data_IF_598136873030
#
_entry.id   IF_598136873030
#
_cell.length_a   1.000
_cell.length_b   1.000
_cell.length_c   1.000
_cell.angle_alpha   90.00
_cell.angle_beta   90.00
_cell.angle_gamma   90.00
#
_symmetry.space_group_name_H-M   'P 1'
#
loop_
_entity.id
_entity.type
_entity.pdbx_description
1 polymer ?
#
# COMPACT_ATOMS: atom_id res chain seq x y z
N UNK A 1 -3.52 -7.89 24.15
CA UNK A 1 -3.88 -8.97 25.08
C UNK A 1 -4.32 -8.16 26.52
N UNK A 2 -3.59 -7.41 27.11
CA UNK A 2 -3.29 -6.76 28.26
C UNK A 2 -4.52 -5.61 28.51
N UNK A 3 -5.21 -5.13 27.51
CA UNK A 3 -6.30 -4.34 27.53
C UNK A 3 -7.98 -4.82 27.31
N UNK A 4 -7.89 -6.28 26.96
CA UNK A 4 -8.96 -6.99 26.95
C UNK A 4 -9.15 -7.47 28.23
N UNK A 5 -7.86 -8.47 28.33
CA UNK A 5 -7.67 -8.89 29.64
C UNK A 5 -8.56 -7.99 30.99
N UNK A 6 -7.51 -6.72 31.17
CA UNK A 6 -8.56 -6.16 32.56
C UNK A 6 -10.01 -5.65 32.40
N UNK A 7 -10.25 -5.11 31.23
CA UNK A 7 -11.91 -5.36 30.60
C UNK A 7 -12.45 -6.61 31.15
N UNK A 8 -12.32 -7.50 30.51
CA UNK A 8 -13.13 -8.91 31.22
C UNK A 8 -13.22 -9.35 32.40
N UNK A 9 -11.40 -9.01 32.80
CA UNK A 9 -11.51 -9.13 34.62
C UNK A 9 -12.46 -8.12 35.45
N UNK A 10 -12.34 -6.94 34.72
CA UNK A 10 -13.15 -6.02 35.56
C UNK A 10 -14.80 -6.00 35.21
N UNK A 11 -14.99 -6.81 34.31
CA UNK A 11 -16.66 -6.46 33.93
C UNK A 11 -17.77 -6.97 35.26
N UNK A 12 -19.02 -5.99 35.34
CA UNK A 12 -19.76 -6.16 35.99
C UNK A 12 -20.67 -7.71 35.35
N UNK A 13 -21.37 -8.29 35.92
CA UNK A 13 -22.64 -9.11 35.68
C UNK A 13 -23.28 -8.51 33.89
N UNK A 14 -23.21 -9.36 32.97
CA UNK A 14 -24.21 -9.06 31.62
C UNK A 14 -25.54 -9.25 32.02
N UNK A 15 -26.71 -9.06 31.95
CA UNK A 15 -27.90 -9.02 31.94
C UNK A 15 -28.20 -8.74 30.29
N UNK A 16 -28.61 -9.80 29.59
CA UNK A 16 -29.15 -10.39 28.49
C UNK A 16 -30.37 -9.76 28.03
N UNK A 17 -31.21 -9.97 28.99
CA UNK A 17 -32.66 -9.41 28.53
C UNK A 17 -32.92 -8.17 28.66
N UNK A 18 -33.76 -7.52 27.78
CA UNK A 18 -34.46 -6.60 27.16
C UNK A 18 -35.83 -6.19 26.83
N UNK A 19 -36.80 -6.07 27.32
CA UNK A 19 -38.21 -5.36 27.44
C UNK A 19 -37.95 -4.42 26.02
N UNK A 20 -38.29 -4.57 25.01
CA UNK A 20 -38.61 -4.28 23.66
C UNK A 20 -39.03 -5.15 22.34
N UNK A 21 -39.56 -4.41 21.94
CA UNK A 21 -40.66 -5.11 20.74
C UNK A 21 -39.95 -5.65 19.11
N UNK A 22 -38.89 -5.43 19.60
CA UNK A 22 -37.95 -5.84 18.18
C UNK A 22 -36.65 -6.41 18.72
N UNK A 23 -36.51 -8.05 18.28
CA UNK A 23 -34.81 -8.72 18.54
C UNK A 23 -35.47 -9.97 18.08
N UNK A 24 -34.24 -10.79 18.44
CA UNK A 24 -34.05 -12.07 18.77
C UNK A 24 -34.86 -12.68 20.28
N UNK A 25 -35.90 -13.40 20.25
CA UNK A 25 -35.91 -13.58 21.71
C UNK A 25 -35.73 -14.52 22.45
N UNK A 26 -35.46 -14.69 23.82
CA UNK A 26 -35.25 -15.52 24.83
C UNK A 26 -36.05 -16.94 25.05
N UNK A 27 -35.60 -17.70 24.08
CA UNK A 27 -36.46 -18.76 24.17
C UNK A 27 -36.62 -19.90 25.48
N UNK A 28 -37.07 -19.34 26.33
CA UNK A 28 -37.20 -20.28 27.58
C UNK A 28 -38.21 -20.31 27.88
N UNK A 29 -38.68 -21.38 28.79
CA UNK A 29 -39.97 -21.88 29.41
C UNK A 29 -39.23 -21.72 30.88
N UNK A 30 -40.31 -20.94 31.70
CA UNK A 30 -39.76 -20.43 32.90
C UNK A 30 -41.20 -21.42 33.73
N UNK A 31 -41.27 -21.75 34.85
CA UNK A 31 -41.97 -22.89 35.57
C UNK A 31 -42.56 -21.87 36.88
N UNK A 32 -44.24 -21.81 36.43
CA UNK A 32 -45.13 -20.87 37.15
C UNK A 32 -44.65 -20.66 38.85
N UNK A 33 -44.52 -19.82 39.32
CA UNK A 33 -44.52 -20.18 40.90
C UNK A 33 -42.90 -20.74 41.62
N UNK A 34 -41.89 -20.87 40.58
CA UNK A 34 -40.80 -21.20 40.96
C UNK A 34 -39.48 -20.31 40.65
N UNK A 35 -39.68 -20.27 39.25
CA UNK A 35 -38.79 -19.14 38.33
C UNK A 35 -37.69 -20.47 38.00
N UNK A 36 -37.93 -21.30 37.75
CA UNK A 36 -36.97 -22.38 37.62
C UNK A 36 -37.47 -22.63 35.81
N UNK A 37 -36.22 -22.37 35.36
CA UNK A 37 -36.45 -22.32 33.93
C UNK A 37 -36.30 -23.88 33.32
N UNK A 38 -36.84 -24.25 31.88
CA UNK A 38 -37.24 -25.81 31.76
C UNK A 38 -35.76 -25.94 30.66
N UNK A 39 -34.98 -27.13 30.93
CA UNK A 39 -33.65 -27.51 30.28
C UNK A 39 -34.41 -28.92 29.74
N UNK A 40 -34.68 -28.81 28.73
CA UNK A 40 -35.06 -30.50 27.78
C UNK A 40 -34.44 -30.02 26.43
N UNK A 41 -34.13 -31.13 26.41
CA UNK A 41 -33.18 -30.87 25.06
C UNK A 41 -34.48 -31.26 23.45
N UNK A 42 -35.58 -31.88 23.78
CA UNK A 42 -36.43 -32.25 22.95
C UNK A 42 -37.79 -30.80 22.70
N UNK A 43 -37.71 -29.98 24.00
CA UNK A 43 -38.39 -28.97 23.26
C UNK A 43 -37.80 -28.22 22.71
N UNK A 44 -36.05 -27.97 23.20
CA UNK A 44 -35.22 -26.77 22.39
C UNK A 44 -35.12 -27.60 20.84
N UNK A 45 -35.06 -28.81 20.39
CA UNK A 45 -35.02 -29.23 19.43
C UNK A 45 -36.41 -29.04 18.53
N UNK A 46 -37.56 -29.18 19.08
CA UNK A 46 -38.85 -28.16 18.37
C UNK A 46 -38.60 -26.61 18.58
N UNK A 47 -38.55 -26.07 19.13
CA UNK A 47 -38.14 -24.60 18.82
C UNK A 47 -37.27 -24.08 18.10
N UNK A 48 -35.74 -25.09 17.93
CA UNK A 48 -34.71 -24.20 16.48
C UNK A 48 -35.74 -24.72 15.57
N UNK A 49 -36.05 -26.24 15.00
CA UNK A 49 -36.79 -26.56 13.98
C UNK A 49 -37.95 -25.49 13.83
N UNK A 50 -38.62 -25.13 14.49
CA UNK A 50 -40.02 -23.95 14.26
C UNK A 50 -39.19 -22.72 13.64
N UNK A 51 -38.27 -22.04 14.41
CA UNK A 51 -37.59 -21.02 13.53
C UNK A 51 -36.61 -21.33 12.08
N UNK A 52 -35.88 -22.41 12.47
CA UNK A 52 -35.30 -22.73 11.04
C UNK A 52 -36.52 -22.66 9.75
N UNK A 53 -37.45 -23.00 10.18
CA UNK A 53 -39.04 -22.89 9.12
C UNK A 53 -39.31 -21.56 8.94
N UNK A 54 -39.60 -20.68 10.28
CA UNK A 54 -40.31 -19.58 10.24
C UNK A 54 -40.00 -18.64 10.68
N UNK A 55 -38.71 -18.24 11.08
CA UNK A 55 -38.01 -17.41 11.63
C UNK A 55 -37.96 -17.19 12.65
N UNK A 56 -37.56 -16.18 13.64
CA UNK A 56 -37.59 -15.99 15.55
C UNK A 56 -39.46 -15.42 15.62
N UNK A 57 -40.00 -15.47 14.41
CA UNK A 57 -41.48 -14.86 15.27
C UNK A 57 -42.18 -16.30 15.36
N UNK A 58 -41.56 -17.36 15.02
CA UNK A 58 -41.69 -18.60 15.88
C UNK A 58 -42.24 -18.86 17.21
N UNK A 59 -41.24 -17.99 17.94
CA UNK A 59 -41.55 -18.03 19.31
C UNK A 59 -42.78 -16.87 19.72
N UNK A 60 -44.36 -17.83 19.66
CA UNK A 60 -45.89 -17.00 19.62
C UNK A 60 -46.26 -17.77 20.82
N UNK A 61 -46.64 -17.06 22.03
CA UNK A 61 -47.68 -18.01 22.80
C UNK A 61 -48.81 -18.93 22.56
N UNK A 62 -49.05 -18.52 21.06
CA UNK A 62 -49.96 -19.90 20.11
C UNK A 62 -49.74 -20.93 20.20
N UNK A 63 -48.00 -20.73 20.13
CA UNK A 63 -47.03 -22.45 20.08
C UNK A 63 -46.96 -23.20 21.21
N UNK A 64 -47.09 -22.38 22.32
CA UNK A 64 -46.40 -22.72 23.09
C UNK A 64 -46.80 -24.82 23.69
N UNK A 65 -48.31 -24.52 23.44
CA UNK A 65 -48.39 -26.15 23.15
C UNK A 65 -47.28 -27.27 22.85
N UNK A 66 -47.57 -26.65 20.99
CA UNK A 66 -46.17 -27.00 20.20
C UNK A 66 -45.18 -27.38 20.72
N UNK A 67 -44.48 -26.40 20.76
CA UNK A 67 -43.17 -26.64 22.04
C UNK A 67 -43.06 -27.61 22.33
N UNK A 68 -43.97 -27.45 24.13
CA UNK A 68 -43.86 -27.97 25.27
C UNK A 68 -44.13 -29.81 25.09
N UNK A 69 -45.18 -29.86 23.61
CA UNK A 69 -45.71 -31.17 24.02
C UNK A 69 -46.43 -31.80 24.81
N UNK A 70 -46.75 -33.18 24.64
CA UNK A 70 -46.94 -34.05 25.55
C UNK A 70 -46.48 -34.17 26.81
N UNK A 71 -45.13 -34.14 27.25
CA UNK A 71 -44.67 -34.18 28.27
C UNK A 71 -44.48 -32.95 29.65
N UNK A 72 -45.38 -31.91 29.01
CA UNK A 72 -45.34 -30.44 29.93
C UNK A 72 -46.54 -30.30 29.64
N UNK A 73 -47.52 -29.92 30.84
CA UNK A 73 -48.44 -29.13 30.66
C UNK A 73 -48.42 -27.30 30.53
N UNK A 74 -49.15 -27.04 29.74
CA UNK A 74 -48.33 -25.61 28.75
C UNK A 74 -49.29 -24.59 30.14
N UNK A 75 -50.29 -24.66 30.91
CA UNK A 75 -50.40 -23.98 31.88
C UNK A 75 -49.28 -23.43 33.27
N UNK A 76 -48.33 -24.87 33.29
CA UNK A 76 -47.83 -24.76 34.56
C UNK A 76 -46.06 -23.57 34.36
N UNK A 77 -46.37 -23.43 33.00
CA UNK A 77 -45.30 -22.63 32.34
C UNK A 77 -45.57 -21.38 31.41
N UNK A 78 -44.62 -20.33 31.79
CA UNK A 78 -44.13 -18.73 31.16
C UNK A 78 -43.41 -19.16 30.50
N UNK A 79 -44.12 -18.30 29.02
CA UNK A 79 -42.79 -18.20 28.15
C UNK A 79 -42.11 -16.50 27.83
N UNK A 80 -40.80 -16.47 28.37
CA UNK A 80 -40.04 -15.51 28.12
C UNK A 80 -40.15 -14.66 26.76
N UNK A 81 -40.71 -13.38 26.86
CA UNK A 81 -41.17 -12.56 26.46
C UNK A 81 -40.19 -11.29 25.93
N UNK A 82 -39.05 -11.80 26.71
CA UNK A 82 -38.03 -10.81 26.73
C UNK A 82 -37.26 -11.17 25.34
N UNK A 83 -36.33 -10.32 24.80
CA UNK A 83 -35.05 -10.31 23.72
C UNK A 83 -33.86 -10.46 24.31
N UNK A 84 -32.83 -10.76 23.17
CA UNK A 84 -31.69 -10.82 23.72
C UNK A 84 -31.09 -9.43 23.61
N UNK A 85 -30.04 -9.10 24.31
CA UNK A 85 -29.13 -7.41 24.15
C UNK A 85 -28.62 -7.71 22.74
N UNK A 86 -28.61 -6.69 22.08
CA UNK A 86 -28.08 -6.85 20.76
C UNK A 86 -26.30 -7.03 20.77
N UNK A 87 -25.89 -6.87 21.57
CA UNK A 87 -24.65 -7.58 22.04
C UNK A 87 -24.39 -9.04 21.60
N UNK A 88 -25.26 -9.78 22.27
CA UNK A 88 -24.73 -10.72 21.99
C UNK A 88 -25.38 -11.56 20.98
N UNK A 89 -26.49 -11.02 20.15
CA UNK A 89 -26.50 -10.90 18.38
C UNK A 89 -25.29 -10.71 17.85
N UNK A 90 -24.84 -9.73 17.91
CA UNK A 90 -23.40 -9.73 17.20
C UNK A 90 -22.27 -10.01 17.69
N UNK A 91 -22.31 -10.46 19.06
CA UNK A 91 -21.30 -11.24 19.47
C UNK A 91 -21.14 -13.19 18.96
N UNK A 92 -22.01 -13.72 18.32
CA UNK A 92 -22.74 -14.78 17.79
C UNK A 92 -22.28 -15.18 16.51
N UNK A 93 -21.40 -13.82 15.66
CA UNK A 93 -21.07 -13.60 14.04
C UNK A 93 -20.50 -14.67 13.69
N UNK A 94 -19.38 -15.50 14.90
CA UNK A 94 -18.56 -16.37 14.43
C UNK A 94 -19.05 -18.14 14.34
N UNK A 95 -20.52 -17.74 14.87
CA UNK A 95 -21.23 -19.30 14.72
C UNK A 95 -22.04 -19.44 13.67
N UNK A 96 -23.13 -17.76 13.27
CA UNK A 96 -23.84 -17.79 12.13
C UNK A 96 -23.05 -17.08 10.60
N UNK A 97 -22.12 -17.00 10.58
CA UNK A 97 -21.08 -16.50 9.69
C UNK A 97 -19.97 -17.38 9.49
N UNK A 98 -18.87 -17.82 10.54
CA UNK A 98 -17.99 -18.79 10.13
C UNK A 98 -17.96 -20.26 10.47
N UNK A 99 -18.92 -20.46 11.10
CA UNK A 99 -19.21 -22.08 11.29
C UNK A 99 -20.47 -22.40 10.66
N UNK A 100 -21.18 -21.48 9.78
CA UNK A 100 -22.58 -21.91 9.40
C UNK A 100 -22.47 -22.93 7.96
N UNK A 101 -21.20 -23.11 7.78
CA UNK A 101 -20.95 -24.03 6.50
C UNK A 101 -21.67 -22.90 4.71
N UNK A 102 -22.46 -22.06 5.44
CA UNK A 102 -22.68 -21.00 4.08
C UNK A 102 -21.68 -21.21 3.07
N UNK A 103 -20.49 -20.68 3.55
CA UNK A 103 -19.77 -19.98 2.88
C UNK A 103 -18.41 -21.11 3.41
N UNK A 104 -18.04 -21.64 1.97
CA UNK A 104 -17.17 -23.10 2.38
C UNK A 104 -15.19 -22.51 2.69
N UNK A 105 -15.09 -21.02 2.12
CA UNK A 105 -13.60 -20.79 1.78
C UNK A 105 -13.85 -19.98 4.01
N UNK A 106 -14.44 -19.85 4.64
CA UNK A 106 -14.27 -19.23 5.71
C UNK A 106 -14.30 -20.14 6.80
N UNK A 107 -13.50 -20.23 8.00
CA UNK A 107 -13.17 -20.66 8.74
C UNK A 107 -13.30 -20.16 10.53
N UNK A 108 -13.34 -20.88 11.23
CA UNK A 108 -13.55 -21.20 12.76
C UNK A 108 -11.80 -21.43 13.29
N UNK A 109 -11.09 -20.66 14.00
CA UNK A 109 -11.41 -19.10 14.45
C UNK A 109 -11.22 -18.11 12.96
N UNK A 110 -11.48 -16.61 12.82
CA UNK A 110 -10.98 -15.81 12.12
C UNK A 110 -9.80 -15.49 12.48
N UNK A 111 -9.13 -15.30 11.19
CA UNK A 111 -7.71 -14.94 11.22
C UNK A 111 -7.27 -13.41 11.82
N UNK A 112 -8.67 -12.18 11.59
CA UNK A 112 -8.42 -11.34 12.34
C UNK A 112 -9.72 -10.78 12.37
N UNK A 113 -9.64 -9.90 13.61
CA UNK A 113 -11.23 -9.19 14.02
C UNK A 113 -10.52 -7.88 14.13
N UNK A 114 -10.96 -6.81 13.00
CA UNK A 114 -10.57 -5.35 12.59
C UNK A 114 -12.31 -4.86 13.00
N UNK A 115 -11.86 -3.76 14.06
CA UNK A 115 -12.84 -2.90 14.61
C UNK A 115 -12.35 -1.21 14.96
N UNK A 116 -12.97 -0.58 15.34
CA UNK A 116 -12.50 0.62 16.08
C UNK A 116 -12.07 0.35 17.58
N UNK A 117 -11.16 1.41 18.37
CA UNK A 117 -10.87 0.75 19.72
C UNK A 117 -12.00 1.16 20.63
N UNK A 118 -13.45 1.51 20.49
CA UNK A 118 -14.23 1.63 21.08
C UNK A 118 -15.19 0.25 21.25
N UNK A 119 -15.13 -1.12 20.06
CA UNK A 119 -15.36 -2.37 20.11
C UNK A 119 -14.74 -3.19 21.39
N UNK A 120 -13.42 -2.53 22.24
CA UNK A 120 -12.97 -3.32 22.76
C UNK A 120 -13.88 -3.74 24.28
N UNK A 121 -14.93 -2.79 24.56
CA UNK A 121 -16.04 -2.46 25.34
C UNK A 121 -17.21 -3.33 24.32
N UNK A 122 -17.17 -3.54 23.19
CA UNK A 122 -18.42 -3.95 22.10
C UNK A 122 -18.19 -5.21 22.00
N UNK A 123 -18.47 -5.27 20.50
CA UNK A 123 -18.13 -6.75 19.58
C UNK A 123 -17.11 -7.26 20.20
N UNK A 124 -15.92 -7.00 20.26
CA UNK A 124 -14.83 -7.99 20.73
C UNK A 124 -14.92 -8.49 21.73
N UNK A 125 -15.42 -8.23 23.03
CA UNK A 125 -15.75 -8.62 24.02
C UNK A 125 -16.82 -9.75 24.28
N UNK A 126 -18.10 -9.19 23.88
CA UNK A 126 -19.31 -10.07 23.75
C UNK A 126 -18.98 -11.27 22.63
N UNK A 127 -18.50 -11.21 21.52
CA UNK A 127 -17.63 -12.48 20.44
C UNK A 127 -16.94 -13.31 21.42
N UNK A 128 -15.70 -12.94 22.21
CA UNK A 128 -15.43 -13.72 23.28
C UNK A 128 -15.81 -14.38 24.33
N UNK A 129 -16.52 -13.65 25.31
CA UNK A 129 -17.29 -14.14 26.20
C UNK A 129 -17.96 -15.46 25.39
N UNK A 130 -18.97 -15.04 24.35
CA UNK A 130 -19.33 -15.97 24.17
C UNK A 130 -18.88 -17.32 23.68
N UNK A 131 -17.58 -16.66 22.42
CA UNK A 131 -17.05 -18.00 22.18
C UNK A 131 -15.98 -18.58 23.01
N UNK A 132 -15.75 -18.03 23.97
CA UNK A 132 -15.55 -18.80 25.12
C UNK A 132 -15.71 -19.86 26.16
N UNK A 133 -16.98 -18.89 26.26
CA UNK A 133 -18.18 -20.23 27.06
C UNK A 133 -18.87 -21.19 25.94
N UNK A 134 -18.97 -21.32 24.77
CA UNK A 134 -19.36 -22.33 24.04
C UNK A 134 -18.54 -23.21 23.20
N UNK A 135 -16.97 -22.58 23.14
CA UNK A 135 -15.68 -23.57 22.94
C UNK A 135 -14.90 -23.52 23.06
N UNK A 136 -14.61 -23.04 24.25
CA UNK A 136 -13.04 -22.61 25.11
C UNK A 136 -12.57 -22.47 24.86
N UNK A 137 -12.39 -21.30 23.29
CA UNK A 137 -11.30 -20.34 23.24
C UNK A 137 -12.01 -19.17 22.43
N UNK A 138 -10.96 -17.92 21.93
CA UNK A 138 -11.55 -17.15 21.42
C UNK A 138 -12.03 -17.45 20.22
N UNK A 139 -12.63 -16.01 19.71
CA UNK A 139 -13.38 -16.75 18.03
C UNK A 139 -12.43 -15.99 16.39
N UNK A 140 -11.04 -15.18 17.29
CA UNK A 140 -9.86 -14.81 16.60
C UNK A 140 -8.67 -14.72 16.67
N UNK A 141 -7.85 -15.37 15.93
CA UNK A 141 -6.30 -15.51 16.06
C UNK A 141 -5.77 -13.89 16.28
N UNK A 142 -6.41 -12.68 15.92
CA UNK A 142 -5.48 -11.39 16.02
C UNK A 142 -7.05 -10.10 16.47
N UNK A 143 -6.60 -9.63 16.86
CA UNK A 143 -6.91 -8.35 16.78
C UNK A 143 -6.66 -6.77 16.44
N UNK A 144 -6.84 -6.34 15.78
CA UNK A 144 -6.58 -5.09 15.03
C UNK A 144 -7.33 -4.22 15.17
N UNK A 145 -7.19 -2.78 16.04
CA UNK A 145 -7.54 -1.79 16.62
C UNK A 145 -7.31 -0.68 15.66
N UNK A 146 -8.26 0.57 15.12
CA UNK A 146 -8.00 1.67 14.43
C UNK A 146 -8.52 2.71 15.36
N UNK A 147 -7.91 4.09 15.47
CA UNK A 147 -8.42 5.55 15.80
C UNK A 147 -9.94 5.57 14.79
N UNK A 148 -9.98 7.16 15.13
CA UNK A 148 -11.48 7.86 14.40
C UNK A 148 -10.83 9.02 13.50
N UNK A 149 -11.40 9.41 12.53
CA UNK A 149 -11.25 9.70 11.70
C UNK A 149 -12.13 10.89 12.16
N UNK A 150 -11.27 12.60 12.41
CA UNK A 150 -11.73 13.83 13.16
C UNK A 150 -11.32 14.43 11.57
N UNK A 151 -12.07 16.04 11.99
CA UNK A 151 -12.10 16.89 11.38
C UNK A 151 -10.55 17.23 11.17
N UNK A 152 -10.27 18.76 10.35
CA UNK A 152 -9.12 19.29 10.06
C UNK A 152 -9.02 19.86 11.59
N UNK A 153 -9.81 20.41 12.55
CA UNK A 153 -9.54 20.66 13.43
C UNK A 153 -9.64 20.15 14.85
N UNK A 154 -9.52 18.49 14.49
CA UNK A 154 -9.77 17.58 15.29
C UNK A 154 -10.58 17.50 16.25
N UNK A 155 -11.67 17.64 16.47
CA UNK A 155 -13.30 17.70 16.51
C UNK A 155 -13.45 16.50 15.64
N UNK A 156 -14.61 15.69 16.79
CA UNK A 156 -15.58 14.73 15.99
C UNK A 156 -16.64 15.37 15.08
N UNK A 157 -16.44 14.76 13.92
CA UNK A 157 -17.35 14.93 13.14
C UNK A 157 -18.96 14.31 13.10
N UNK A 158 -19.54 15.53 13.25
CA UNK A 158 -21.15 15.14 12.58
C UNK A 158 -21.81 16.21 12.06
N UNK A 159 -23.39 15.56 11.79
CA UNK A 159 -23.53 15.94 10.87
C UNK A 159 -24.35 17.88 11.07
N UNK A 160 -24.81 17.76 12.69
CA UNK A 160 -25.41 19.04 13.58
C UNK A 160 -24.50 19.78 13.35
N UNK A 161 -22.87 19.73 13.22
CA UNK A 161 -21.76 20.62 13.08
C UNK A 161 -21.43 21.21 11.89
N UNK A 162 -21.78 20.58 11.11
CA UNK A 162 -21.86 20.43 9.36
C UNK A 162 -20.20 20.82 8.93
N UNK A 163 -19.72 19.68 10.19
CA UNK A 163 -17.98 19.34 9.56
C UNK A 163 -17.96 17.93 9.23
N UNK A 164 -18.35 17.43 8.17
CA UNK A 164 -18.44 16.21 7.71
C UNK A 164 -17.91 16.25 6.86
N UNK A 165 -16.80 15.41 6.04
CA UNK A 165 -16.73 14.98 4.79
C UNK A 165 -17.27 13.92 4.30
N UNK A 166 -17.54 14.47 3.11
CA UNK A 166 -18.54 13.48 2.04
C UNK A 166 -17.64 12.72 1.05
N UNK A 167 -17.08 11.19 1.52
CA UNK A 167 -16.28 10.51 0.65
C UNK A 167 -16.43 10.53 -0.57
N UNK A 168 -17.92 10.96 -1.23
CA UNK A 168 -18.66 10.41 -2.51
C UNK A 168 -17.99 11.88 -3.28
N UNK A 169 -18.21 13.24 -2.82
CA UNK A 169 -17.94 14.34 -3.60
C UNK A 169 -16.20 14.35 -3.62
N UNK A 170 -15.87 14.02 -2.72
CA UNK A 170 -13.92 13.75 -2.34
C UNK A 170 -13.42 12.84 -3.85
N UNK A 171 -14.37 11.77 -4.21
CA UNK A 171 -13.97 10.50 -4.77
C UNK A 171 -14.43 11.00 -6.69
N UNK A 172 -15.50 11.73 -6.35
CA UNK A 172 -15.97 12.95 -7.42
C UNK A 172 -14.57 14.07 -8.13
N UNK A 173 -14.32 14.53 -6.87
CA UNK A 173 -12.87 15.70 -7.22
C UNK A 173 -11.71 15.21 -7.71
N UNK A 174 -11.32 14.08 -6.52
CA UNK A 174 -9.92 13.35 -6.56
C UNK A 174 -9.73 12.01 -7.09
N UNK A 175 -11.22 11.37 -7.29
CA UNK A 175 -10.82 9.81 -7.19
C UNK A 175 -10.69 9.27 -6.45
N UNK A 176 -11.14 7.77 -5.96
CA UNK A 176 -11.17 6.52 -4.47
C UNK A 176 -9.61 6.85 -4.24
N UNK A 177 -8.77 6.63 -5.38
CA UNK A 177 -7.51 6.18 -4.55
C UNK A 177 -7.10 6.87 -3.81
N UNK A 178 -7.26 8.84 -4.11
CA UNK A 178 -6.49 9.65 -3.11
C UNK A 178 -6.97 9.03 -1.35
N UNK A 179 -8.37 8.71 -1.89
CA UNK A 179 -8.99 8.54 0.16
C UNK A 179 -8.66 7.49 0.26
N UNK A 180 -8.14 5.90 -0.38
CA UNK A 180 -7.08 5.05 0.16
C UNK A 180 -5.81 5.76 0.32
N UNK A 181 -5.23 6.05 -0.30
CA UNK A 181 -4.11 6.68 -0.17
C UNK A 181 -3.50 7.52 1.27
N UNK A 182 -4.60 8.22 1.17
CA UNK A 182 -4.66 9.27 2.57
C UNK A 182 -4.68 8.41 3.61
N UNK A 183 -5.76 7.34 3.20
CA UNK A 183 -6.26 6.48 5.08
C UNK A 183 -4.80 5.47 5.60
N UNK A 184 -4.09 4.93 4.08
CA UNK A 184 -2.75 4.78 4.55
C UNK A 184 -1.63 5.19 4.85
N UNK A 185 -1.74 6.09 4.55
CA UNK A 185 -0.60 7.42 4.56
C UNK A 185 -0.75 8.09 6.13
N UNK A 186 -1.64 7.56 7.44
CA UNK A 186 -1.93 8.31 8.50
C UNK A 186 -1.67 6.82 9.29
N UNK A 187 -1.35 7.16 10.55
CA UNK A 187 -1.34 6.22 11.63
C UNK A 187 -2.59 6.01 11.77
N UNK A 188 -2.90 4.97 11.25
CA UNK A 188 -4.50 4.42 11.86
C UNK A 188 -4.54 4.12 12.85
N UNK A 189 -3.65 3.49 14.06
CA UNK A 189 -4.06 2.89 14.68
C UNK A 189 -4.35 4.19 16.39
N UNK A 190 -4.34 5.19 15.45
CA UNK A 190 -4.49 6.66 16.73
C UNK A 190 -5.21 7.28 16.03
N UNK A 191 -6.44 8.42 16.77
CA UNK A 191 -6.97 9.36 15.99
C UNK A 191 -5.93 10.16 14.93
N UNK A 192 -7.10 10.56 13.20
CA UNK A 192 -6.31 11.06 12.58
C UNK A 192 -7.33 12.05 11.97
N UNK A 193 -6.75 12.85 11.20
CA UNK A 193 -7.65 13.79 10.99
C UNK A 193 -7.80 13.83 9.09
N UNK A 194 -8.88 14.54 8.42
CA UNK A 194 -8.91 14.65 6.83
C UNK A 194 -9.48 16.22 6.96
N UNK A 195 -9.17 16.28 5.61
CA UNK A 195 -9.50 17.90 5.22
C UNK A 195 -8.63 18.49 4.06
N UNK A 196 -8.92 19.34 3.06
CA UNK A 196 -9.07 19.61 1.65
C UNK A 196 -7.53 19.87 1.50
N UNK A 197 -6.38 20.20 3.07
CA UNK A 197 -4.85 20.56 2.61
C UNK A 197 -4.57 19.29 2.56
N UNK A 198 -4.75 18.13 3.90
CA UNK A 198 -4.33 16.89 3.99
C UNK A 198 -4.43 15.91 2.66
N UNK A 199 -5.94 15.95 2.30
CA UNK A 199 -6.35 15.25 0.91
C UNK A 199 -5.64 15.99 -0.62
N UNK A 200 -5.35 17.03 -0.77
CA UNK A 200 -4.35 17.88 -1.70
C UNK A 200 -2.87 17.51 -1.50
N UNK A 201 -2.02 17.23 -0.13
CA UNK A 201 -1.15 16.61 0.06
C UNK A 201 -1.16 15.03 -0.52
N UNK A 202 -2.42 14.38 0.07
CA UNK A 202 -2.00 12.80 -0.74
C UNK A 202 -2.16 12.97 -2.30
N UNK A 203 -2.90 13.77 -2.86
CA UNK A 203 -2.78 14.29 -3.83
C UNK A 203 -1.15 14.28 -4.79
N UNK A 204 -0.96 15.17 -4.31
CA UNK A 204 1.17 15.57 -4.49
C UNK A 204 1.66 14.25 -4.29
N UNK A 205 1.28 13.65 -3.65
CA UNK A 205 1.97 11.76 -3.47
C UNK A 205 1.78 11.03 -4.90
N UNK A 206 0.09 11.12 -4.75
CA UNK A 206 -0.49 9.93 -5.83
C UNK A 206 0.33 10.79 -7.35
N UNK A 207 0.86 12.01 -7.75
CA UNK A 207 0.82 12.20 -8.79
C UNK A 207 2.03 11.92 -9.15
N UNK A 208 3.05 11.83 -8.26
CA UNK A 208 4.40 11.52 -8.11
C UNK A 208 4.64 10.11 -8.76
N UNK A 209 3.62 8.81 -7.71
CA UNK A 209 3.68 7.47 -7.84
C UNK A 209 3.39 7.36 -10.02
N UNK A 210 1.63 7.89 -10.06
CA UNK A 210 1.63 7.92 -11.15
C UNK A 210 2.73 8.50 -12.20
N UNK A 211 3.51 9.54 -12.13
CA UNK A 211 4.73 9.94 -12.92
C UNK A 211 5.39 8.86 -13.09
N UNK A 212 5.79 7.92 -12.04
CA UNK A 212 6.79 6.95 -12.05
C UNK A 212 5.83 5.68 -12.95
N UNK A 213 4.55 5.00 -12.78
CA UNK A 213 4.35 4.65 -13.55
C UNK A 213 3.95 4.84 -15.37
N UNK A 214 3.66 6.22 -15.50
CA UNK A 214 3.56 6.67 -16.55
C UNK A 214 5.00 6.46 -17.45
N UNK A 215 6.45 7.08 -16.68
CA UNK A 215 7.43 6.48 -17.11
C UNK A 215 7.93 5.31 -17.43
N UNK A 216 7.49 4.65 -16.79
CA UNK A 216 8.06 2.75 -16.85
C UNK A 216 7.19 2.89 -18.17
N UNK A 217 5.86 2.65 -18.46
CA UNK A 217 4.84 2.43 -19.60
C UNK A 217 5.61 3.17 -20.55
N UNK A 218 5.93 4.45 -20.74
CA UNK A 218 6.67 4.73 -21.91
C UNK A 218 8.30 4.84 -22.63
N UNK A 219 9.07 3.82 -21.12
CA UNK A 219 9.80 3.28 -21.30
C UNK A 219 10.32 1.91 -22.04
N UNK A 220 9.10 1.61 -21.55
CA UNK A 220 8.82 -0.28 -22.15
C UNK A 220 7.90 -0.57 -22.79
N UNK A 221 8.13 0.60 -24.00
CA UNK A 221 6.83 0.49 -25.11
C UNK A 221 7.55 -0.11 -26.31
N UNK A 222 7.01 -1.35 -26.77
CA UNK A 222 7.70 -2.46 -27.25
C UNK A 222 8.75 -3.42 -26.78
N UNK A 223 8.89 -2.95 -25.34
CA UNK A 223 10.06 -4.22 -24.63
C UNK A 223 8.98 -5.59 -24.29
N UNK A 224 9.60 -6.56 -25.20
CA UNK A 224 8.99 -7.60 -25.01
C UNK A 224 9.63 -8.72 -24.19
N UNK A 225 10.23 -7.93 -22.70
CA UNK A 225 11.24 -8.82 -22.04
C UNK A 225 11.93 -10.13 -22.05
N UNK A 226 12.73 -10.15 -23.20
CA UNK A 226 13.70 -11.12 -23.55
C UNK A 226 15.14 -10.31 -22.39
N UNK A 227 15.45 -11.78 -21.80
CA UNK A 227 16.17 -11.52 -21.03
C UNK A 227 17.31 -12.00 -21.25
N UNK A 228 17.86 -12.06 -22.92
CA UNK A 228 18.60 -12.71 -23.45
C UNK A 228 20.20 -12.23 -22.81
N UNK A 229 21.00 -12.72 -22.83
CA UNK A 229 22.41 -12.73 -22.36
C UNK A 229 22.67 -11.18 -22.49
N UNK A 230 22.29 -10.56 -21.44
CA UNK A 230 22.27 -8.89 -20.70
C UNK A 230 23.97 -8.90 -20.76
N UNK A 231 24.78 -9.96 -20.66
CA UNK A 231 25.95 -9.58 -19.93
C UNK A 231 26.27 -9.01 -19.07
N UNK A 232 27.75 -8.34 -18.55
CA UNK A 232 27.43 -7.77 -17.24
C UNK A 232 26.72 -6.50 -17.31
N UNK A 233 25.58 -6.79 -16.43
CA UNK A 233 24.74 -6.01 -15.63
C UNK A 233 25.86 -4.55 -15.16
N UNK A 234 25.04 -3.48 -15.61
CA UNK A 234 26.06 -2.16 -15.55
C UNK A 234 25.76 -2.01 -13.41
N UNK A 235 26.85 -1.38 -13.04
CA UNK A 235 27.02 -1.28 -11.81
C UNK A 235 25.82 -0.41 -10.86
N UNK A 236 24.70 0.53 -11.63
CA UNK A 236 23.97 1.38 -11.69
C UNK A 236 22.66 0.32 -11.48
N UNK A 237 22.63 -0.77 -12.53
CA UNK A 237 21.40 -1.36 -12.64
C UNK A 237 21.39 -2.47 -11.02
N UNK A 238 22.82 -2.96 -11.05
CA UNK A 238 22.30 -3.97 -9.86
C UNK A 238 22.42 -3.56 -8.94
N UNK A 239 22.79 -1.77 -8.65
CA UNK A 239 22.46 -1.15 -7.45
C UNK A 239 20.98 -0.69 -7.27
N UNK A 240 20.52 -0.27 -8.11
CA UNK A 240 19.17 -0.40 -8.32
C UNK A 240 18.24 -1.40 -7.87
N UNK A 241 18.54 -2.57 -8.26
CA UNK A 241 18.20 -3.79 -8.12
C UNK A 241 18.22 -4.25 -7.20
N UNK A 242 19.70 -3.73 -5.78
CA UNK A 242 19.40 -4.25 -4.81
C UNK A 242 18.72 -3.36 -3.35
N UNK A 243 18.43 -2.13 -3.92
CA UNK A 243 17.84 -1.21 -3.30
C UNK A 243 16.37 -1.69 -3.72
N UNK A 244 15.64 -2.36 -4.74
CA UNK A 244 14.89 -3.17 -4.70
C UNK A 244 14.16 -3.92 -3.58
N UNK A 245 15.68 -5.04 -3.76
CA UNK A 245 15.27 -6.16 -2.87
C UNK A 245 14.98 -5.74 -1.24
N UNK A 246 15.77 -4.80 -0.70
CA UNK A 246 15.58 -4.62 0.36
C UNK A 246 13.72 -3.52 0.95
N UNK A 247 13.62 -2.52 -0.65
CA UNK A 247 12.23 -2.29 -0.54
C UNK A 247 11.22 -3.52 -0.22
N UNK A 248 11.73 -4.61 -1.03
CA UNK A 248 10.55 -5.80 -0.90
C UNK A 248 10.42 -6.19 0.62
N UNK A 249 11.45 -6.46 1.53
CA UNK A 249 11.88 -6.75 2.52
C UNK A 249 10.92 -6.07 3.44
N UNK A 250 11.82 -4.76 3.57
CA UNK A 250 10.94 -3.83 4.36
C UNK A 250 9.47 -3.49 4.10
N UNK A 251 8.90 -3.76 2.58
CA UNK A 251 7.50 -3.88 2.32
C UNK A 251 6.37 -4.84 3.21
N UNK A 252 7.36 -6.01 3.17
CA UNK A 252 6.39 -7.46 3.47
C UNK A 252 6.65 -7.67 5.18
N UNK A 253 7.84 -6.39 5.70
CA UNK A 253 7.45 -6.29 7.25
C UNK A 253 6.93 -5.73 7.49
N UNK A 254 6.28 -4.39 7.12
CA UNK A 254 5.55 -3.20 7.20
C UNK A 254 3.85 -3.85 6.79
N UNK A 255 3.67 -4.86 6.19
CA UNK A 255 2.33 -5.34 5.62
C UNK A 255 2.20 -6.67 7.03
N UNK A 256 2.76 -7.26 7.09
CA UNK A 256 2.78 -8.45 8.43
C UNK A 256 2.47 -7.75 9.60
N UNK A 257 2.91 -6.41 9.82
CA UNK A 257 3.01 -6.11 10.96
C UNK A 257 1.65 -4.71 11.09
N UNK A 258 0.86 -4.62 9.67
CA UNK A 258 -0.20 -3.65 9.65
C UNK A 258 0.20 -2.30 9.70
N UNK A 259 1.36 -2.18 9.61
CA UNK A 259 2.16 -0.64 9.48
C UNK A 259 1.74 -0.09 7.96
N UNK A 260 0.67 0.14 7.54
CA UNK A 260 0.67 0.73 6.58
C UNK A 260 1.17 2.26 6.01
N UNK A 261 1.07 2.94 7.52
CA UNK A 261 1.69 4.29 6.88
C UNK A 261 3.27 4.06 6.57
N UNK A 262 4.34 3.40 7.27
CA UNK A 262 5.66 2.78 6.60
C UNK A 262 5.36 2.55 5.87
N UNK A 263 4.14 1.24 4.75
CA UNK A 263 4.40 0.78 3.47
C UNK A 263 4.48 1.46 2.60
N UNK A 264 3.47 3.02 3.02
CA UNK A 264 3.13 3.87 2.03
C UNK A 264 4.13 4.99 1.42
N UNK A 265 4.68 5.02 2.92
CA UNK A 265 6.14 5.99 2.72
C UNK A 265 7.26 5.46 2.18
N UNK A 266 7.73 3.81 2.13
CA UNK A 266 8.19 3.31 1.89
C UNK A 266 8.22 3.87 0.42
N UNK A 267 7.26 3.06 -0.42
CA UNK A 267 6.84 3.24 -2.05
C UNK A 267 6.99 4.59 -2.09
N UNK A 268 6.15 5.69 -1.59
CA UNK A 268 6.35 6.75 -2.19
C UNK A 268 8.07 7.35 -2.50
N UNK A 269 8.54 7.18 -1.19
CA UNK A 269 9.93 7.17 -1.26
C UNK A 269 10.52 6.48 -2.24
N UNK A 270 10.73 5.56 -2.22
CA UNK A 270 11.51 5.20 -3.34
C UNK A 270 11.33 5.72 -4.97
N UNK A 271 10.31 5.23 -5.03
CA UNK A 271 9.31 6.11 -6.52
C UNK A 271 9.88 7.15 -6.50
N UNK A 272 9.73 7.97 -6.32
CA UNK A 272 10.61 10.06 -5.83
C UNK A 272 12.01 9.71 -5.66
N UNK A 273 12.82 9.31 -4.99
CA UNK A 273 14.03 9.82 -4.54
C UNK A 273 14.85 8.67 -5.27
N UNK A 274 14.91 7.64 -5.21
CA UNK A 274 15.83 6.53 -6.21
C UNK A 274 15.28 6.15 -7.05
N UNK A 275 13.99 6.01 -7.89
CA UNK A 275 13.55 6.61 -9.52
C UNK A 275 13.88 7.56 -10.08
N UNK A 276 13.07 8.69 -9.53
CA UNK A 276 12.11 9.60 -10.27
C UNK A 276 13.60 10.49 -10.54
N UNK A 277 14.16 11.01 -9.22
CA UNK A 277 14.91 11.96 -8.65
C UNK A 277 16.65 11.63 -9.35
N UNK A 278 16.69 10.26 -9.27
CA UNK A 278 17.73 9.54 -9.16
C UNK A 278 18.36 8.74 -10.62
N UNK A 279 17.58 7.63 -10.59
CA UNK A 279 17.61 6.66 -11.81
C UNK A 279 17.77 6.97 -12.64
N UNK A 280 15.96 7.43 -13.48
CA UNK A 280 15.78 7.56 -14.55
C UNK A 280 16.04 8.80 -15.22
N UNK A 281 16.63 9.98 -13.72
CA UNK A 281 17.13 11.13 -14.65
C UNK A 281 18.47 10.96 -15.21
N UNK A 282 18.82 9.86 -14.39
CA UNK A 282 20.92 9.55 -14.99
C UNK A 282 20.37 8.79 -16.46
N UNK A 283 18.92 7.59 -16.60
CA UNK A 283 19.11 7.11 -17.66
C UNK A 283 18.32 7.38 -18.74
N UNK A 284 18.05 8.47 -18.56
CA UNK A 284 16.74 9.02 -19.55
C UNK A 284 17.56 9.42 -20.75
N UNK A 285 19.30 9.49 -20.94
CA UNK A 285 19.94 10.14 -22.13
C UNK A 285 20.13 8.94 -22.65
N UNK A 286 20.59 7.43 -21.95
CA UNK A 286 20.72 6.10 -23.16
C UNK A 286 19.62 5.50 -23.09
N UNK A 287 17.97 5.82 -22.55
CA UNK A 287 16.93 5.36 -23.18
C UNK A 287 16.56 5.83 -24.39
N UNK A 288 16.71 7.60 -24.38
CA UNK A 288 16.41 8.48 -25.57
C UNK A 288 17.53 8.22 -27.06
N UNK A 289 18.68 7.94 -26.42
CA UNK A 289 19.80 8.55 -27.40
C UNK A 289 20.43 6.91 -27.46
N UNK A 290 20.84 6.34 -26.92
CA UNK A 290 21.32 5.01 -27.32
C UNK A 290 20.44 3.95 -28.26
N UNK A 291 20.97 3.36 -29.76
CA UNK A 291 20.75 2.47 -30.35
C UNK A 291 20.28 1.33 -29.55
N UNK A 292 19.07 0.85 -30.31
CA UNK A 292 17.79 -0.81 -30.37
C UNK A 292 19.31 -1.85 -29.62
N UNK A 293 20.86 -1.37 -29.84
CA UNK A 293 21.32 -2.83 -29.80
C UNK A 293 21.83 -2.18 -28.91
N UNK A 294 22.12 -1.05 -27.97
CA UNK A 294 22.81 -0.87 -27.05
C UNK A 294 22.51 -2.08 -25.34
N UNK A 295 23.81 -2.33 -25.26
CA UNK A 295 24.10 -3.37 -24.19
C UNK A 295 23.31 -2.35 -22.75
N UNK A 296 24.06 -1.25 -22.97
CA UNK A 296 23.45 -0.74 -21.64
C UNK A 296 21.74 0.04 -21.31
N UNK A 297 21.32 0.27 -22.61
CA UNK A 297 20.02 0.84 -23.12
C UNK A 297 19.36 -0.65 -22.27
N UNK A 298 19.61 -2.15 -22.71
CA UNK A 298 18.94 -2.82 -23.08
C UNK A 298 18.70 -3.50 -21.30
N UNK A 299 19.74 -3.74 -20.50
CA UNK A 299 20.19 -3.58 -19.41
C UNK A 299 18.93 -2.45 -18.48
N UNK A 300 19.25 -1.41 -18.82
CA UNK A 300 18.24 -0.36 -17.88
C UNK A 300 16.72 -0.56 -18.26
N UNK A 301 15.88 -0.92 -19.25
CA UNK A 301 14.91 -1.53 -19.90
C UNK A 301 14.67 -3.11 -19.28
N UNK A 302 15.48 -3.79 -19.00
CA UNK A 302 15.20 -5.27 -18.23
C UNK A 302 15.01 -4.50 -16.68
N UNK A 303 15.65 -3.71 -16.19
CA UNK A 303 16.12 -3.13 -15.15
C UNK A 303 14.29 -2.46 -14.47
N UNK A 304 14.17 -1.80 -15.90
CA UNK A 304 12.40 -1.18 -15.60
C UNK A 304 11.45 -1.66 -15.56
N UNK A 305 11.67 -3.63 -16.68
CA UNK A 305 10.45 -4.35 -16.66
C UNK A 305 10.34 -4.93 -14.81
N UNK A 306 11.50 -5.53 -14.47
CA UNK A 306 11.21 -5.87 -13.54
C UNK A 306 11.07 -4.92 -11.92
N UNK A 307 11.48 -3.33 -12.21
CA UNK A 307 10.82 -2.32 -11.69
C UNK A 307 8.91 -2.05 -11.67
N UNK A 308 8.47 -2.23 -13.03
CA UNK A 308 7.22 -1.98 -13.32
C UNK A 308 6.55 -3.43 -12.73
N UNK A 309 6.80 -4.64 -12.56
CA UNK A 309 6.32 -6.02 -12.22
C UNK A 309 6.54 -5.90 -10.98
N UNK A 310 7.32 -5.36 -10.07
CA UNK A 310 7.45 -5.21 -8.71
C UNK A 310 6.16 -3.75 -8.13
N UNK A 311 6.26 -2.83 -8.72
CA UNK A 311 5.91 -1.89 -8.44
C UNK A 311 4.15 -1.69 -8.49
N UNK A 312 3.90 -2.31 -9.49
CA UNK A 312 2.51 -2.11 -9.84
C UNK A 312 1.60 -3.25 -9.06
N UNK A 313 2.03 -4.22 -8.21
CA UNK A 313 1.59 -5.20 -7.36
C UNK A 313 1.94 -4.37 -5.94
N UNK A 314 2.87 -3.74 -5.67
CA UNK A 314 3.45 -3.01 -4.41
C UNK A 314 2.01 -2.04 -4.29
N UNK A 315 1.88 -1.42 -5.71
CA UNK A 315 0.62 -0.27 -5.42
C UNK A 315 -0.72 -0.61 -5.66
N UNK A 316 -1.34 -2.04 -6.05
CA UNK A 316 -2.07 -2.64 -6.37
C UNK A 316 -3.25 -2.48 -4.73
N UNK A 317 -2.62 -3.05 -3.96
CA UNK A 317 -3.70 -3.31 -2.84
C UNK A 317 -3.84 -1.21 -1.94
N UNK A 318 -3.11 -0.23 -2.15
CA UNK A 318 -3.20 1.14 -2.45
C UNK A 318 -3.56 1.90 -3.06
N UNK A 319 -3.27 1.88 -4.19
CA UNK A 319 -3.87 2.14 -5.86
C UNK A 319 -4.74 1.14 -6.48
N UNK A 320 -5.70 0.88 -5.86
CA UNK A 320 -6.54 0.15 -6.64
C UNK A 320 -6.87 -0.37 -8.20
N UNK A 321 -7.61 1.38 -8.22
CA UNK A 321 -7.90 1.77 -9.23
C UNK A 321 -6.66 2.14 -10.64
N UNK A 322 -5.52 2.81 -9.81
CA UNK A 322 -4.72 3.17 -10.74
C UNK A 322 -3.45 2.07 -11.10
N UNK A 323 -3.74 1.62 -10.58
CA UNK A 323 -2.67 0.02 -10.71
C UNK A 323 -3.13 -0.89 -11.82
N UNK A 324 -4.41 -1.38 -11.50
CA UNK A 324 -5.50 -1.63 -12.79
C UNK A 324 -5.25 -1.11 -14.10
N UNK A 325 -5.52 -0.31 -13.85
CA UNK A 325 -5.13 0.71 -15.24
C UNK A 325 -3.90 0.61 -16.15
N UNK A 326 -2.72 0.89 -15.05
CA UNK A 326 -1.25 0.56 -15.38
C UNK A 326 -1.21 -0.70 -16.14
N UNK A 327 -1.61 -1.88 -15.40
CA UNK A 327 -1.33 -3.15 -15.61
C UNK A 327 -2.23 -3.59 -16.65
N UNK A 328 -3.62 -2.71 -17.24
CA UNK A 328 -4.25 -3.28 -18.41
C UNK A 328 -3.31 -2.58 -19.47
N UNK A 329 -2.91 -1.30 -19.24
CA UNK A 329 -2.41 -0.59 -20.50
C UNK A 329 -1.28 -1.50 -21.20
N UNK A 330 -0.64 -2.06 -20.03
CA UNK A 330 0.46 -3.14 -20.39
C UNK A 330 0.21 -4.32 -21.24
N UNK A 331 -0.76 -4.82 -20.41
CA UNK A 331 -1.36 -6.34 -20.82
C UNK A 331 -2.80 -6.27 -20.86
N UNK A 332 -3.35 -5.65 -22.02
CA UNK A 332 -4.40 -5.85 -22.24
C UNK A 332 -5.38 -7.54 -21.83
N UNK A 333 -5.11 -8.30 -22.31
CA UNK A 333 -5.13 -9.41 -21.93
C UNK A 333 -4.45 -10.46 -20.90
N UNK A 334 -3.66 -9.82 -19.98
CA UNK A 334 -2.97 -10.43 -18.77
C UNK A 334 -4.13 -10.90 -17.30
N UNK A 335 -5.06 -10.06 -17.93
CA UNK A 335 -6.08 -10.38 -16.22
C UNK A 335 -5.55 -9.39 -15.32
N UNK A 336 -6.10 -9.24 -14.36
CA UNK A 336 -6.36 -8.05 -13.30
C UNK A 336 -4.87 -8.42 -12.50
N UNK A 337 -4.04 -7.22 -12.50
CA UNK A 337 -3.42 -6.96 -11.22
C UNK A 337 -3.45 -7.41 -10.15
N UNK A 338 -4.63 -7.20 -9.48
CA UNK A 338 -5.23 -8.09 -8.44
C UNK A 338 -5.49 -9.44 -7.78
N UNK A 339 -4.64 -10.13 -8.62
CA UNK A 339 -5.36 -11.90 -8.60
C UNK A 339 -3.72 -12.35 -8.88
N UNK A 340 -2.77 -11.20 -9.25
CA UNK A 340 -1.03 -11.90 -9.44
C UNK A 340 -0.63 -11.53 -7.82
N UNK A 341 0.22 -12.74 -7.35
CA UNK A 341 1.07 -12.76 -6.36
C UNK A 341 2.11 -12.06 -6.17
N UNK A 342 2.41 -11.85 -4.89
CA UNK A 342 3.61 -11.09 -4.78
C UNK A 342 5.34 -11.30 -5.21
N UNK A 343 5.13 -10.15 -5.86
CA UNK A 343 6.52 -10.51 -6.79
C UNK A 343 7.89 -10.69 -6.22
N UNK A 344 8.35 -11.56 -7.74
CA UNK A 344 9.75 -12.23 -6.74
C UNK A 344 10.40 -11.41 -7.71
N UNK A 345 11.56 -10.77 -6.32
CA UNK A 345 12.98 -9.68 -7.03
C UNK A 345 13.51 -10.43 -7.05
N UNK A 346 14.68 -10.03 -8.15
CA UNK A 346 16.20 -10.79 -7.52
C UNK A 346 16.57 -10.56 -6.58
N UNK A 347 17.21 -11.20 -5.96
CA UNK A 347 18.48 -11.35 -4.67
C UNK A 347 19.30 -11.10 -4.99
N UNK A 348 19.61 -9.44 -5.11
CA UNK A 348 21.07 -9.00 -5.39
C UNK A 348 21.85 -8.20 -4.08
N UNK A 349 22.79 -7.87 -4.02
CA UNK A 349 23.53 -6.77 -2.98
C UNK A 349 24.54 -6.12 -3.97
N UNK A 350 24.52 -5.01 -3.11
CA UNK A 350 25.62 -3.86 -3.86
C UNK A 350 26.26 -2.84 -2.49
N UNK A 351 27.62 -2.59 -2.85
CA UNK A 351 28.04 -1.87 -1.73
C UNK A 351 27.09 -0.39 -1.66
N UNK A 352 26.23 -0.50 -0.57
CA UNK A 352 25.48 0.69 0.19
C UNK A 352 26.58 1.76 0.54
N UNK A 353 27.97 0.93 0.92
CA UNK A 353 28.20 2.65 1.16
C UNK A 353 29.29 3.41 0.46
N UNK A 354 29.69 2.37 -0.65
CA UNK A 354 30.32 3.14 -1.55
C UNK A 354 29.09 3.89 -2.69
N UNK A 355 28.02 3.95 -2.69
CA UNK A 355 27.16 4.20 -3.14
C UNK A 355 26.50 5.28 -2.44
N UNK A 356 26.15 5.80 -1.36
CA UNK A 356 25.86 6.39 -0.50
C UNK A 356 27.00 7.39 -1.12
N UNK A 357 28.10 7.47 -0.61
CA UNK A 357 29.45 8.39 -0.68
C UNK A 357 29.10 8.91 -2.14
N UNK A 358 28.66 8.34 -2.96
CA UNK A 358 29.04 8.63 -4.71
C UNK A 358 27.58 9.49 -4.50
N UNK A 359 26.69 9.23 -3.84
CA UNK A 359 25.13 10.01 -3.85
C UNK A 359 25.02 11.22 -2.87
N UNK A 360 26.09 11.46 -1.83
CA UNK A 360 26.42 12.57 -1.47
C UNK A 360 27.48 13.29 -2.35
N UNK A 361 28.37 12.97 -2.88
CA UNK A 361 29.14 13.63 -3.81
C UNK A 361 28.30 14.36 -5.24
N UNK A 362 27.11 13.66 -5.38
CA UNK A 362 26.43 13.90 -6.70
C UNK A 362 25.65 15.05 -5.82
N UNK A 363 25.31 15.09 -4.58
CA UNK A 363 24.37 16.34 -4.26
C UNK A 363 25.27 17.48 -3.84
N UNK A 364 26.33 17.52 -3.51
CA UNK A 364 27.28 18.74 -3.55
C UNK A 364 27.68 18.87 -4.76
N UNK A 365 27.67 17.95 -6.18
CA UNK A 365 27.82 18.86 -7.09
C UNK A 365 26.70 19.66 -7.51
N UNK A 366 25.75 19.36 -7.40
CA UNK A 366 24.06 19.73 -7.72
C UNK A 366 23.75 20.86 -6.91
N UNK A 367 24.28 20.94 -5.55
CA UNK A 367 24.50 22.55 -5.06
C UNK A 367 25.22 23.50 -5.54
N UNK A 368 26.54 22.88 -6.00
CA UNK A 368 27.57 23.82 -6.73
C UNK A 368 27.86 24.27 -7.95
N UNK A 369 26.18 23.52 -8.92
CA UNK A 369 25.89 24.06 -9.98
C UNK A 369 24.50 24.76 -9.84
N UNK A 370 23.91 25.35 -8.98
CA UNK A 370 22.69 25.67 -8.58
C UNK A 370 22.53 27.09 -8.44
N UNK A 371 23.97 27.81 -8.09
CA UNK A 371 23.91 29.31 -8.18
C UNK A 371 24.49 29.92 -9.70
N UNK A 372 25.29 29.08 -9.98
CA UNK A 372 25.42 29.21 -11.64
C UNK A 372 24.18 29.72 -12.23
N UNK A 373 23.38 28.26 -12.32
CA UNK A 373 21.78 28.04 -12.98
C UNK A 373 20.85 29.32 -12.57
N UNK A 374 21.25 29.75 -11.11
CA UNK A 374 20.16 31.18 -10.60
C UNK A 374 21.08 32.46 -11.35
N UNK A 375 22.10 32.58 -11.60
CA UNK A 375 22.79 33.54 -12.05
C UNK A 375 22.66 33.71 -13.71
N UNK A 376 22.05 32.44 -14.09
CA UNK A 376 22.04 32.42 -15.71
C UNK A 376 23.35 32.06 -16.49
N UNK A 377 24.39 31.52 -15.36
CA UNK A 377 25.90 31.29 -16.20
C UNK A 377 25.63 29.92 -17.50
N UNK A 378 24.70 28.98 -16.54
CA UNK A 378 25.13 28.12 -17.24
C UNK A 378 23.12 27.68 -17.35
N UNK A 379 22.57 26.93 -18.39
CA UNK A 379 20.73 26.61 -18.15
C UNK A 379 20.38 25.20 -17.53
N UNK A 380 21.57 24.34 -17.53
CA UNK A 380 21.52 22.84 -17.23
C UNK A 380 23.08 22.84 -16.71
N UNK A 381 22.73 21.20 -15.78
CA UNK A 381 24.01 20.35 -15.50
C UNK A 381 25.29 19.97 -16.88
N UNK A 382 24.56 19.99 -17.59
CA UNK A 382 25.24 19.45 -18.99
C UNK A 382 25.67 20.69 -20.02
N UNK A 383 25.78 22.00 -19.21
CA UNK A 383 26.59 22.60 -19.69
C UNK A 383 28.06 22.87 -19.22
N UNK A 384 27.70 21.82 -17.23
CA UNK A 384 28.94 22.43 -16.13
C UNK A 384 30.18 21.38 -16.73
N UNK A 385 31.29 21.83 -16.55
CA UNK A 385 32.68 21.47 -16.30
C UNK A 385 32.92 21.59 -14.90
N UNK A 386 32.89 20.18 -14.00
CA UNK A 386 32.65 19.91 -12.68
C UNK A 386 34.71 19.23 -12.25
N UNK A 387 34.88 19.95 -11.20
CA UNK A 387 36.06 19.52 -10.28
C UNK A 387 35.49 19.02 -9.04
N UNK A 388 36.16 17.47 -9.01
CA UNK A 388 35.36 16.81 -7.85
C UNK A 388 36.75 16.45 -6.41
N UNK A 389 36.98 16.64 -5.30
CA UNK A 389 38.29 15.94 -4.84
C UNK A 389 38.11 14.86 -4.85
N UNK A 390 39.42 14.53 -5.09
CA UNK A 390 39.80 13.12 -5.50
C UNK A 390 39.43 12.21 -4.30
N UNK A 391 39.63 12.52 -3.05
CA UNK A 391 39.13 11.72 -2.20
C UNK A 391 37.74 11.63 -1.74
N UNK A 392 37.11 12.20 -2.56
CA UNK A 392 35.45 11.68 -2.11
C UNK A 392 35.08 11.05 -3.29
N UNK A 393 36.15 10.62 -4.38
CA UNK A 393 35.32 9.65 -5.74
C UNK A 393 35.50 8.19 -5.02
N UNK A 394 34.51 7.24 -4.85
CA UNK A 394 34.73 5.92 -4.67
C UNK A 394 35.73 5.06 -5.69
N UNK A 395 36.29 4.39 -5.11
CA UNK A 395 36.91 3.78 -6.19
C UNK A 395 36.37 3.23 -7.20
N UNK A 396 36.66 2.59 -8.58
CA UNK A 396 36.30 2.02 -9.71
C UNK A 396 35.02 2.50 -10.72
N UNK A 397 35.16 3.94 -10.66
CA UNK A 397 34.47 4.98 -11.32
C UNK A 397 35.40 5.79 -12.41
N UNK A 398 35.28 5.42 -13.56
CA UNK A 398 36.04 6.58 -14.53
C UNK A 398 35.51 7.96 -14.35
N UNK A 399 36.33 8.99 -14.50
CA UNK A 399 35.74 10.42 -14.74
C UNK A 399 34.34 10.39 -15.85
N UNK A 400 34.68 9.88 -16.66
CA UNK A 400 33.16 9.24 -17.34
C UNK A 400 31.87 9.01 -17.16
N UNK A 401 31.79 8.07 -16.08
CA UNK A 401 30.92 7.76 -15.28
C UNK A 401 30.42 8.36 -14.61
N UNK A 402 31.09 9.22 -13.76
CA UNK A 402 30.90 10.26 -12.92
C UNK A 402 30.40 11.36 -13.63
N UNK A 403 30.56 11.72 -14.93
CA UNK A 403 29.75 12.61 -15.61
C UNK A 403 28.44 12.29 -15.84
N UNK A 404 28.21 11.10 -16.48
CA UNK A 404 27.02 10.50 -16.84
C UNK A 404 26.24 10.29 -15.36
N UNK A 405 26.94 10.05 -13.87
CA UNK A 405 26.32 10.07 -12.63
C UNK A 405 25.42 11.71 -12.41
N UNK A 406 26.48 12.39 -12.57
CA UNK A 406 26.36 13.92 -12.40
C UNK A 406 25.44 14.55 -13.10
N UNK A 407 25.17 14.28 -14.57
CA UNK A 407 24.42 14.38 -15.59
C UNK A 407 25.22 16.05 -15.98
N UNK A 408 26.38 16.17 -15.85
CA UNK A 408 27.23 17.01 -16.32
C UNK A 408 27.70 17.09 -17.69
N UNK A 409 29.06 17.96 -18.18
CA UNK A 409 29.65 17.67 -19.62
C UNK A 409 30.59 16.98 -19.03
N UNK A 410 31.43 17.37 -18.29
CA UNK A 410 32.47 16.44 -17.69
C UNK A 410 33.11 16.53 -15.81
N UNK A 411 33.80 15.80 -16.05
CA UNK A 411 34.24 15.48 -13.78
C UNK A 411 35.89 15.55 -14.54
N UNK A 412 36.25 16.05 -13.79
CA UNK A 412 38.02 15.36 -13.25
C UNK A 412 38.08 15.89 -11.87
N UNK A 413 38.77 15.31 -11.58
CA UNK A 413 39.65 14.84 -9.78
C UNK A 413 40.37 16.04 -9.67
N UNK A 414 40.36 16.80 -8.80
CA UNK A 414 40.92 17.64 -8.43
C UNK A 414 42.17 17.30 -6.90
N UNK A 415 42.63 17.97 -6.50
CA UNK A 415 43.60 18.02 -5.32
C UNK A 415 42.44 19.45 -3.88
N UNK A 416 41.55 20.13 -4.53
CA UNK A 416 40.91 20.65 -3.66
C UNK A 416 39.82 19.81 -3.04
N UNK A 417 39.20 20.05 -1.50
CA UNK A 417 38.34 19.38 -0.77
C UNK A 417 37.04 19.74 -1.09
N UNK A 418 36.91 20.75 -2.20
CA UNK A 418 35.69 21.23 -2.42
C UNK A 418 35.46 21.44 -3.92
N UNK A 419 33.96 21.14 -4.41
CA UNK A 419 33.25 21.11 -5.84
C UNK A 419 33.82 22.18 -6.65
N UNK A 420 33.92 22.43 -7.79
CA UNK A 420 34.14 23.31 -8.10
C UNK A 420 33.48 23.35 -9.78
N UNK A 421 32.52 23.89 -9.86
CA UNK A 421 31.93 23.96 -11.31
C UNK A 421 32.34 25.72 -12.12
N UNK A 422 32.39 25.35 -13.11
CA UNK A 422 33.02 26.21 -14.52
C UNK A 422 32.12 25.74 -15.58
N UNK A 423 31.59 26.98 -16.54
CA UNK A 423 30.56 26.43 -18.28
C UNK A 423 31.69 25.92 -18.68
N UNK A 424 31.28 25.05 -19.50
CA UNK A 424 32.33 24.19 -20.75
C UNK A 424 32.45 25.40 -21.89
N UNK A 425 33.17 24.75 -22.56
CA UNK A 425 33.53 26.33 -24.11
C UNK A 425 33.11 25.11 -24.84
N UNK A 426 32.72 23.56 -24.69
CA UNK A 426 32.63 22.57 -25.72
C UNK A 426 31.16 22.69 -26.43
N UNK A 427 30.85 22.18 -27.85
CA UNK A 427 29.48 22.54 -28.59
C UNK A 427 28.43 21.08 -27.99
N UNK A 428 27.54 22.04 -28.61
CA UNK A 428 26.11 21.18 -28.05
C UNK A 428 25.37 20.48 -29.35
N UNK A 429 25.52 18.76 -28.62
CA UNK A 429 24.88 17.96 -29.85
C UNK A 429 24.01 17.98 -29.94
N UNK A 430 23.22 17.92 -31.20
CA UNK A 430 21.71 18.21 -31.64
C UNK A 430 21.03 17.08 -31.18
N UNK A 431 21.01 16.22 -30.89
CA UNK A 431 20.26 15.15 -31.02
C UNK A 431 20.48 15.07 -29.25
N UNK A 432 21.41 14.78 -28.41
CA UNK A 432 21.64 14.14 -27.47
C UNK A 432 21.71 15.44 -26.16
N UNK A 433 21.88 16.44 -26.78
CA UNK A 433 22.08 17.43 -26.06
C UNK A 433 23.23 17.81 -25.26
N UNK A 434 24.03 16.76 -24.91
CA UNK A 434 25.45 16.75 -24.86
C UNK A 434 26.03 17.69 -24.86
N UNK A 435 27.22 18.68 -24.05
CA UNK A 435 28.02 19.11 -24.69
C UNK A 435 29.67 18.59 -24.75
N UNK A 436 30.07 18.27 -26.17
CA UNK A 436 31.25 17.56 -26.16
C UNK A 436 32.33 17.55 -26.71
N UNK A 437 33.41 17.66 -26.98
CA UNK A 437 34.45 17.94 -27.50
C UNK A 437 34.67 17.02 -29.25
N UNK A 438 33.90 15.80 -29.31
CA UNK A 438 33.61 15.38 -30.65
C UNK A 438 32.92 16.53 -31.53
N UNK A 439 31.68 17.12 -30.69
CA UNK A 439 31.13 18.19 -31.66
C UNK A 439 31.50 19.23 -31.89
N UNK A 440 31.40 19.74 -33.24
CA UNK A 440 32.16 21.12 -33.89
C UNK A 440 31.75 22.19 -33.35
N UNK A 441 30.25 21.67 -33.74
CA UNK A 441 29.11 23.46 -33.88
C UNK A 441 28.07 22.54 -33.38
N UNK A 442 27.88 23.93 -32.53
CA UNK A 442 26.05 23.86 -32.06
C UNK A 442 24.82 23.10 -32.82
N UNK A 443 24.65 21.89 -32.45
CA UNK A 443 23.90 21.66 -33.72
C UNK A 443 24.13 20.13 -34.47
N UNK A 444 25.51 20.42 -34.19
CA UNK A 444 26.23 18.40 -35.09
C UNK A 444 25.60 17.59 -34.25
N UNK A 445 25.79 16.52 -34.55
CA UNK A 445 25.75 15.33 -34.15
C UNK A 445 27.30 14.94 -33.13
N UNK A 446 27.55 14.18 -32.22
CA UNK A 446 28.43 13.29 -31.22
C UNK A 446 28.42 12.01 -32.08
N UNK A 447 29.86 11.51 -31.98
CA UNK A 447 30.16 10.59 -32.28
C UNK A 447 29.17 9.49 -32.47
N UNK A 448 28.59 9.33 -31.30
CA UNK A 448 27.61 7.99 -30.66
C UNK A 448 26.01 8.28 -30.97
N UNK A 449 25.50 10.05 -31.53
CA UNK A 449 24.80 10.51 -32.22
C UNK A 449 24.52 9.44 -33.90
N UNK A 450 26.02 9.97 -34.70
CA UNK A 450 26.22 9.77 -35.92
C UNK A 450 25.79 8.50 -36.10
N UNK A 451 26.51 7.42 -35.42
CA UNK A 451 26.23 5.91 -35.80
C UNK A 451 25.22 5.47 -35.40
N UNK A 452 24.29 5.72 -34.35
CA UNK A 452 22.72 5.68 -34.07
C UNK A 452 22.03 6.12 -35.25
N UNK A 453 22.25 7.39 -35.67
CA UNK A 453 21.27 7.53 -36.83
C UNK A 453 21.44 6.75 -38.22
N UNK A 454 23.05 7.22 -38.63
CA UNK A 454 23.37 6.09 -39.47
C UNK A 454 23.14 4.37 -39.78
N UNK A 455 22.32 3.91 -38.01
CA UNK A 455 22.13 2.60 -38.30
C UNK A 455 20.46 2.70 -38.13
N UNK A 456 20.10 3.62 -38.17
CA UNK A 456 18.67 4.35 -38.09
C UNK A 456 18.26 3.90 -39.32
N UNK A 457 18.64 5.29 -40.22
CA UNK A 457 18.92 4.76 -41.75
C UNK A 457 19.03 4.13 -42.66
N UNK A 458 19.99 3.25 -42.54
CA UNK A 458 20.27 1.94 -43.02
C UNK A 458 19.52 0.72 -42.92
N UNK A 459 18.57 1.04 -41.91
CA UNK A 459 17.43 -0.18 -41.79
C UNK A 459 15.71 0.55 -41.79
N UNK A 460 15.81 1.46 -42.67
CA UNK A 460 14.44 2.17 -43.15
C UNK A 460 14.57 2.09 -44.53
#
# INVERSE_FOLDING_TARGET
RRRIGSMVEGRPDWVLSRQRAWGVPITLFVKNGTGEYLQDPEVNARVIAAVREHGVDAWDEGRKAEFLGEAYNPDDYEMVADILDVWFDSGCTHAFTLESGRWPALQWPADLYLEGSDQHRGWFQSSLLESCATRGRAPYDQVLTHGFTMASDGRKMSKSLGNTIDPLKVMEQYGADIIRLWALSVDSTEDHRIGDEILKGAGDQYRKLRNTFRYLLGALDGFIGDMGDVGEVPELEVYILALLADLDGKLRHAAENYDFNAYTRLLVDFCNEDLSAFYFDIRKDVLYCDGPGSVKRNAYRTVLDLLFHALVRYAAPVLVFTAEEVWSTRYPDGGSVHLLEWPQVPGVTADGARWAQLRELREDVMEAIEPLRRDKVIRSGLEADVAVPASAVPEGFSDADLAELFITASVARGDSDTVAVTRTDESKCGRCWRLLPSVAEDGDLCDRCEDVVATLDGAA
#
